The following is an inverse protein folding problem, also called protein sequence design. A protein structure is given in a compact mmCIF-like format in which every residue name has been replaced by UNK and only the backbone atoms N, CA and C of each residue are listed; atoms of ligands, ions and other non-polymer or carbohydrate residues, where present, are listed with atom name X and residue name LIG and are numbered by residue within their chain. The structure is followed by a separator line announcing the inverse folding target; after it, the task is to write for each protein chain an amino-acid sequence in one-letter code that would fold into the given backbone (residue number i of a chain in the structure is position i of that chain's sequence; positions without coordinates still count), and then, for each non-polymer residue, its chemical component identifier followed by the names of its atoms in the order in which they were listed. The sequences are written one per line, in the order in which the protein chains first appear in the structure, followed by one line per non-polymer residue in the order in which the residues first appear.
data_IF_109114922018
#
_entry.id   IF_109114922018
#
_cell.length_a   1.000
_cell.length_b   1.000
_cell.length_c   1.000
_cell.angle_alpha   90.00
_cell.angle_beta   90.00
_cell.angle_gamma   90.00
#
_symmetry.space_group_name_H-M   'P 1'
#
loop_
_entity.id
_entity.type
_entity.pdbx_description
1 polymer ?
#
# COMPACT_ATOMS: atom_id res chain seq x y z
N UNK A 1 -15.66 -1.90 6.94
CA UNK A 1 -14.88 -2.63 6.51
C UNK A 1 -13.53 -1.52 5.49
N UNK A 2 -11.85 -1.90 6.86
CA UNK A 2 -11.10 -0.81 5.87
C UNK A 2 -10.31 -1.53 4.78
N UNK A 3 -10.32 -0.80 3.31
CA UNK A 3 -9.63 -1.13 2.77
C UNK A 3 -8.98 -0.66 2.09
N UNK A 4 -7.25 -1.42 1.97
CA UNK A 4 -6.23 -0.89 1.46
C UNK A 4 -5.26 -0.81 0.15
N UNK A 5 -4.20 0.19 0.34
CA UNK A 5 -3.57 0.31 -1.24
C UNK A 5 -2.17 0.14 -1.22
N UNK A 6 -1.95 -0.18 -2.05
CA UNK A 6 -0.06 0.23 -1.92
C UNK A 6 0.51 1.23 -2.92
N UNK A 7 1.95 1.64 -1.97
CA UNK A 7 2.33 3.00 -2.59
C UNK A 7 4.09 2.36 -2.49
N UNK A 8 4.37 3.26 -3.31
CA UNK A 8 5.81 2.98 -4.13
C UNK A 8 6.63 3.81 -3.92
N UNK A 9 8.12 4.09 -3.67
CA UNK A 9 8.86 5.28 -4.04
C UNK A 9 10.02 4.89 -4.88
N UNK A 10 9.11 4.76 -5.87
CA UNK A 10 10.16 4.27 -7.48
C UNK A 10 11.16 5.21 -7.68
N UNK A 11 10.55 6.75 -7.00
CA UNK A 11 11.44 8.20 -7.74
C UNK A 11 12.58 8.51 -6.40
N UNK A 12 14.35 7.93 -6.95
CA UNK A 12 15.20 8.04 -5.89
C UNK A 12 15.51 9.90 -5.69
N UNK A 13 15.03 10.22 -7.20
CA UNK A 13 15.10 12.18 -6.88
C UNK A 13 14.23 12.62 -5.89
N UNK A 14 13.48 12.19 -5.97
CA UNK A 14 11.80 12.31 -4.89
C UNK A 14 11.00 11.30 -3.57
N UNK A 15 12.59 11.00 -2.71
CA UNK A 15 12.11 10.59 -1.66
C UNK A 15 11.21 10.99 -0.66
N UNK A 16 10.75 12.26 -1.06
CA UNK A 16 9.21 12.49 -0.22
C UNK A 16 7.97 11.92 -1.26
N UNK A 17 8.00 11.70 -2.14
CA UNK A 17 6.91 11.31 -3.08
C UNK A 17 6.54 9.65 -2.67
N UNK A 18 4.94 9.38 -2.48
CA UNK A 18 4.48 8.08 -2.54
C UNK A 18 3.62 8.30 -3.87
N UNK A 19 3.56 6.85 -4.44
CA UNK A 19 2.79 6.77 -5.86
C UNK A 19 1.87 5.52 -5.33
N UNK A 20 0.73 5.58 -6.06
CA UNK A 20 -0.18 4.78 -5.86
C UNK A 20 0.36 3.63 -6.82
N UNK A 21 0.49 1.95 -6.22
CA UNK A 21 0.56 1.19 -7.45
C UNK A 21 -0.73 0.94 -8.24
N UNK A 22 -0.96 0.99 -9.34
CA UNK A 22 -1.88 0.83 -10.57
C UNK A 22 -2.25 -0.58 -10.89
N UNK A 23 -3.33 -0.91 -11.51
CA UNK A 23 -3.25 -2.32 -12.07
C UNK A 23 -2.91 -2.28 -13.66
N UNK A 24 -2.68 -2.95 -14.64
CA UNK A 24 -2.15 -2.72 -15.94
C UNK A 24 -3.24 -1.84 -16.59
N UNK A 25 -4.92 -1.67 -16.17
CA UNK A 25 -5.80 -0.79 -17.27
C UNK A 25 -5.49 0.63 -16.37
N UNK A 26 -4.58 0.61 -15.50
CA UNK A 26 -4.46 1.99 -14.24
C UNK A 26 -5.27 2.23 -13.53
N UNK A 27 -6.26 1.18 -13.05
CA UNK A 27 -7.08 1.59 -12.01
C UNK A 27 -6.58 1.60 -10.14
N UNK A 28 -6.70 1.75 -9.59
CA UNK A 28 -5.83 1.86 -8.07
C UNK A 28 -6.54 -0.11 -7.77
N UNK A 29 -5.36 -0.48 -7.51
CA UNK A 29 -4.97 -1.47 -6.56
C UNK A 29 -5.52 -2.06 -5.25
N UNK A 30 -6.66 -2.28 -5.08
CA UNK A 30 -7.15 -2.28 -3.14
C UNK A 30 -7.34 -3.38 -3.21
N UNK A 31 -7.30 -3.31 -1.96
CA UNK A 31 -7.46 -5.32 -1.16
C UNK A 31 -8.27 -4.91 0.30
N UNK A 32 -9.07 -5.88 1.21
CA UNK A 32 -10.18 -5.55 2.43
C UNK A 32 -9.58 -6.55 3.22
N UNK A 33 -7.93 -6.83 2.88
CA UNK A 33 -6.99 -7.33 3.68
C UNK A 33 -5.24 -6.97 4.30
N UNK A 34 -5.12 -6.51 4.83
CA UNK A 34 -3.65 -5.67 5.29
C UNK A 34 -2.56 -7.26 4.44
N UNK A 35 -3.22 -8.56 5.09
CA UNK A 35 -2.05 -9.63 4.57
C UNK A 35 -1.87 -9.48 3.01
N UNK A 36 -3.14 -9.23 2.38
CA UNK A 36 -3.08 -9.68 0.61
C UNK A 36 -2.69 -8.57 0.29
N UNK A 37 -2.74 -7.95 0.62
CA UNK A 37 -2.16 -6.79 0.34
C UNK A 37 -0.46 -6.82 0.38
N UNK A 38 -0.04 -6.78 1.49
CA UNK A 38 1.47 -7.71 1.98
C UNK A 38 2.20 -8.28 0.85
N UNK A 39 1.49 -9.25 0.90
CA UNK A 39 1.87 -10.37 -0.88
C UNK A 39 1.59 -10.19 -1.72
N UNK A 40 0.88 -9.43 -2.32
CA UNK A 40 0.73 -8.78 -3.77
C UNK A 40 1.88 -7.47 -3.76
N UNK A 41 2.44 -6.72 -2.51
CA UNK A 41 3.28 -6.09 -2.22
C UNK A 41 4.74 -6.69 -2.59
N UNK A 42 4.49 -7.45 -2.06
CA UNK A 42 6.11 -8.47 -2.13
C UNK A 42 6.03 -9.38 -3.59
N UNK A 43 4.86 -9.55 -4.22
CA UNK A 43 5.29 -10.23 -5.72
C UNK A 43 5.35 -9.43 -6.55
N UNK A 44 5.09 -8.00 -6.58
CA UNK A 44 5.17 -6.72 -7.63
C UNK A 44 6.63 -6.40 -7.32
N UNK A 45 6.67 -6.13 -5.78
CA UNK A 45 8.07 -5.53 -5.99
C UNK A 45 9.08 -6.04 -5.07
N UNK A 46 9.80 -7.01 -5.44
CA UNK A 46 10.44 -8.58 -4.76
C UNK A 46 11.62 -7.49 -4.34
N UNK A 47 12.62 -7.01 -5.18
CA UNK A 47 13.86 -6.54 -4.77
C UNK A 47 13.34 -5.27 -3.29
N UNK A 48 12.37 -4.28 -3.62
CA UNK A 48 12.52 -3.06 -3.36
C UNK A 48 12.13 -4.10 -1.21
N UNK A 49 10.79 -4.93 -1.38
CA UNK A 49 10.75 -5.93 0.00
C UNK A 49 11.73 -6.35 0.69
N UNK A 50 12.44 -6.99 -0.22
CA UNK A 50 13.92 -7.90 0.50
C UNK A 50 15.25 -6.70 0.85
N UNK A 51 15.07 -5.75 0.42
CA UNK A 51 15.81 -4.42 0.79
C UNK A 51 15.44 -3.83 1.86
N UNK A 52 14.47 -3.54 2.22
CA UNK A 52 13.18 -3.21 3.84
C UNK A 52 14.02 -3.80 4.84
N UNK A 53 14.52 -5.12 4.51
CA UNK A 53 15.16 -6.43 5.83
C UNK A 53 16.61 -5.54 6.10
N UNK A 54 17.36 -4.82 5.08
CA UNK A 54 18.56 -4.92 4.93
C UNK A 54 19.07 -3.10 5.30
N UNK A 55 18.15 -2.35 4.73
CA UNK A 55 18.23 -0.93 4.93
C UNK A 55 17.22 -0.65 6.45
N UNK A 56 18.06 -0.24 7.37
CA UNK A 56 17.68 0.22 8.54
C UNK A 56 16.86 1.43 8.27
N UNK A 57 16.94 2.24 7.30
CA UNK A 57 16.93 3.84 7.56
C UNK A 57 15.28 4.37 6.63
N UNK A 58 15.23 3.25 5.30
CA UNK A 58 14.03 3.92 4.45
C UNK A 58 13.10 2.42 3.94
N UNK A 59 12.09 2.37 4.12
CA UNK A 59 11.24 1.74 3.29
C UNK A 59 10.46 2.65 2.25
N UNK A 60 10.92 1.89 0.80
CA UNK A 60 10.60 2.31 -0.54
C UNK A 60 9.14 1.61 -0.90
N UNK A 61 8.37 0.67 -0.05
CA UNK A 61 7.05 0.35 0.17
C UNK A 61 6.33 0.46 1.28
N UNK A 62 5.02 0.84 0.79
CA UNK A 62 3.93 0.45 2.19
C UNK A 62 2.65 0.28 1.83
N UNK A 63 1.94 -0.14 2.79
CA UNK A 63 0.32 -0.32 2.92
C UNK A 63 -0.36 0.74 3.34
N UNK A 64 -1.15 1.23 2.78
CA UNK A 64 -1.47 1.96 3.26
C UNK A 64 -3.52 2.04 3.83
N UNK A 65 -3.71 2.27 4.74
CA UNK A 65 -5.08 2.54 4.97
C UNK A 65 -6.33 3.19 4.06
N UNK A 66 -7.20 3.32 3.22
CA UNK A 66 -7.52 4.22 2.65
C UNK A 66 -9.01 4.99 3.19
N UNK A 67 -9.67 4.46 4.15
CA UNK A 67 -10.74 4.90 4.72
C UNK A 67 -10.77 3.92 6.07
N UNK A 68 -9.68 4.38 7.17
CA UNK A 68 -9.56 4.08 8.70
C UNK A 68 -10.93 4.14 9.42
N UNK A 69 -12.05 4.89 9.25
CA UNK A 69 -13.10 4.94 9.49
C UNK A 69 -14.38 4.64 9.06
N UNK A 70 -14.14 3.54 7.53
CA UNK A 70 -15.21 2.80 7.22
C UNK A 70 -16.58 1.93 7.63
N UNK A 71 -15.94 1.58 9.25
CA UNK A 71 -16.16 0.92 10.00
C UNK A 71 -17.14 1.78 11.03
N UNK A 72 -16.97 2.79 11.43
CA UNK A 72 -18.10 3.87 11.97
C UNK A 72 -18.77 4.84 11.59
N UNK A 73 -19.42 4.88 9.97
CA UNK A 73 -20.29 5.49 9.29
C UNK A 73 -21.00 4.71 9.06
N UNK A 74 -20.98 2.91 9.70
CA UNK A 74 -22.59 1.78 9.94
C UNK A 74 -23.14 2.10 10.75
N UNK A 75 -22.97 2.30 11.87
CA UNK A 75 -23.64 2.42 13.39
C UNK A 75 -24.79 3.63 13.02
N UNK A 76 -24.71 4.72 12.31
CA UNK A 76 -25.79 5.37 11.69
C UNK A 76 -26.95 5.49 11.14
N UNK A 77 -27.17 4.01 10.48
CA UNK A 77 -28.28 3.40 9.51
C UNK A 77 -29.08 2.58 10.65
N UNK A 78 -29.14 2.47 11.76
CA UNK A 78 -30.01 1.81 12.35
C UNK A 78 -30.76 2.51 13.21
#
# INVERSE_FOLDING_TARGET
MANYKLQVQDDDARPDVWRDVKAEDGSLVTFTRESDAREKLAVLFPVLVKLEQFHADRKRTRVVVMNPYADLDKEKEE
#
